data_IF_468110136036
#
_entry.id   IF_468110136036
#
_cell.length_a   1.000
_cell.length_b   1.000
_cell.length_c   1.000
_cell.angle_alpha   90.00
_cell.angle_beta   90.00
_cell.angle_gamma   90.00
#
_symmetry.space_group_name_H-M   'P 1'
#
loop_
_entity.id
_entity.type
_entity.pdbx_description
1 polymer ?
#
# COMPACT_ATOMS: atom_id res chain seq x y z
N UNK A 1 28.34 -11.05 19.32
CA UNK A 1 27.34 -9.75 17.95
C UNK A 1 27.26 -8.82 18.24
N UNK A 2 28.04 -7.81 17.21
CA UNK A 2 27.65 -5.88 17.69
C UNK A 2 26.45 -5.70 17.43
N UNK A 3 25.51 -4.94 17.87
CA UNK A 3 24.16 -4.48 18.02
C UNK A 3 24.53 -3.17 16.96
N UNK A 4 23.83 -3.54 16.26
CA UNK A 4 24.33 -2.92 14.74
C UNK A 4 23.16 -1.46 14.62
N UNK A 5 23.69 -0.41 14.90
CA UNK A 5 23.10 1.06 15.32
C UNK A 5 22.30 1.36 14.29
N UNK A 6 20.95 2.01 14.65
CA UNK A 6 19.77 2.60 14.13
C UNK A 6 20.27 3.74 12.79
N UNK A 7 21.15 4.79 12.95
CA UNK A 7 21.75 5.18 12.10
C UNK A 7 22.77 4.04 10.72
N UNK A 8 23.05 3.36 11.75
CA UNK A 8 23.95 1.82 10.09
C UNK A 8 23.21 1.25 9.36
N UNK A 9 21.70 0.73 10.32
CA UNK A 9 20.84 0.46 9.81
C UNK A 9 20.47 1.00 8.33
N UNK A 10 19.85 2.22 8.95
CA UNK A 10 18.99 3.34 7.52
C UNK A 10 19.82 3.87 6.51
N UNK A 11 21.60 3.51 6.63
CA UNK A 11 21.96 4.11 5.60
C UNK A 11 22.54 2.82 4.61
N UNK A 12 22.55 1.27 5.55
CA UNK A 12 22.48 0.02 4.48
C UNK A 12 21.35 0.10 3.44
N UNK A 13 19.77 0.52 3.92
CA UNK A 13 18.35 0.25 3.39
C UNK A 13 18.99 1.30 2.26
N UNK A 14 19.05 2.81 2.73
CA UNK A 14 18.82 3.47 1.81
C UNK A 14 20.34 3.60 0.63
N UNK A 15 21.50 2.86 0.77
CA UNK A 15 22.88 1.89 0.08
C UNK A 15 21.93 0.94 -0.78
N UNK A 16 20.92 -0.22 -0.39
CA UNK A 16 20.26 -1.15 -1.14
C UNK A 16 19.01 -0.26 -1.90
N UNK A 17 18.37 0.51 -1.14
CA UNK A 17 17.53 0.96 -2.54
C UNK A 17 18.57 1.33 -3.88
N UNK A 18 19.59 2.23 -3.68
CA UNK A 18 20.14 2.86 -4.93
C UNK A 18 21.14 1.72 -5.69
N UNK A 19 20.96 0.29 -4.73
CA UNK A 19 21.72 -0.58 -5.99
C UNK A 19 20.45 -1.17 -6.34
N UNK A 20 19.12 -1.42 -6.09
CA UNK A 20 17.85 -2.15 -6.61
C UNK A 20 17.70 -1.12 -7.68
N UNK A 21 17.63 -0.12 -7.84
CA UNK A 21 17.08 1.26 -8.49
C UNK A 21 18.55 0.88 -10.09
N UNK A 22 19.35 0.88 -9.90
CA UNK A 22 20.75 0.21 -10.40
C UNK A 22 20.63 -0.66 -11.45
N UNK A 23 20.27 -2.00 -10.68
CA UNK A 23 19.47 -3.18 -10.97
C UNK A 23 18.70 -2.91 -11.86
N UNK A 24 17.56 -2.29 -11.76
CA UNK A 24 16.27 -2.38 -12.46
C UNK A 24 16.72 -1.33 -13.83
N UNK A 25 17.12 -0.35 -13.72
CA UNK A 25 17.62 0.41 -14.81
C UNK A 25 18.55 -0.50 -15.87
N UNK A 26 19.52 -1.37 -15.40
CA UNK A 26 20.35 -2.39 -15.87
C UNK A 26 19.71 -3.55 -17.15
N UNK A 27 18.58 -3.87 -16.03
CA UNK A 27 17.57 -5.15 -16.74
C UNK A 27 16.94 -4.64 -17.56
N UNK A 28 16.61 -3.28 -17.65
CA UNK A 28 16.05 -2.64 -18.87
C UNK A 28 16.42 -2.25 -19.84
N UNK A 29 17.95 -1.78 -19.19
CA UNK A 29 18.98 -1.37 -20.35
C UNK A 29 19.43 -3.15 -20.95
N UNK A 30 19.06 -3.73 -20.43
CA UNK A 30 19.49 -5.44 -20.88
C UNK A 30 18.85 -5.51 -22.03
N UNK A 31 17.77 -5.39 -22.54
CA UNK A 31 16.94 -5.08 -23.90
C UNK A 31 17.53 -4.47 -24.49
N UNK A 32 18.43 -3.40 -24.20
CA UNK A 32 19.02 -2.86 -25.03
C UNK A 32 20.61 -3.27 -25.85
N UNK A 33 21.72 -3.70 -23.99
CA UNK A 33 22.93 -3.97 -24.70
C UNK A 33 23.53 -5.16 -23.25
N UNK A 34 24.29 -6.25 -23.82
CA UNK A 34 24.68 -7.13 -22.60
C UNK A 34 25.14 -6.88 -21.78
N UNK A 35 25.25 -6.55 -20.73
CA UNK A 35 25.78 -6.51 -19.52
C UNK A 35 25.57 -7.67 -18.34
N UNK A 36 25.16 -8.69 -18.65
CA UNK A 36 24.49 -9.76 -17.65
C UNK A 36 25.39 -9.57 -16.58
N UNK A 37 26.84 -9.98 -16.41
CA UNK A 37 27.76 -9.80 -15.49
C UNK A 37 27.85 -8.63 -14.28
N UNK A 38 27.60 -7.89 -14.88
CA UNK A 38 27.51 -6.41 -13.87
C UNK A 38 26.32 -6.75 -12.83
N UNK A 39 25.31 -6.98 -13.73
CA UNK A 39 23.36 -6.87 -12.48
C UNK A 39 24.08 -8.14 -11.93
N UNK A 40 24.09 -9.45 -11.98
CA UNK A 40 24.62 -10.64 -10.70
C UNK A 40 25.41 -9.80 -10.29
N UNK A 41 26.45 -9.46 -10.46
CA UNK A 41 27.49 -8.99 -9.16
C UNK A 41 26.84 -7.74 -8.36
N UNK A 42 25.98 -6.96 -8.85
CA UNK A 42 24.57 -5.83 -7.89
C UNK A 42 23.82 -6.72 -7.21
N UNK A 43 23.16 -7.49 -8.13
CA UNK A 43 22.49 -8.73 -7.10
C UNK A 43 22.93 -9.56 -5.84
N UNK A 44 24.27 -9.55 -6.23
CA UNK A 44 24.85 -10.30 -5.28
C UNK A 44 25.27 -9.70 -4.26
N UNK A 45 25.78 -8.56 -4.44
CA UNK A 45 26.05 -7.15 -3.21
C UNK A 45 24.93 -6.86 -2.68
N UNK A 46 23.59 -6.84 -2.96
CA UNK A 46 21.98 -6.41 -2.55
C UNK A 46 21.71 -7.69 -1.79
N UNK A 47 22.26 -9.22 -2.46
CA UNK A 47 21.64 -10.15 -1.28
C UNK A 47 22.44 -10.11 -0.12
N UNK A 48 23.49 -10.17 -0.40
CA UNK A 48 24.32 -9.65 1.14
C UNK A 48 24.25 -9.05 2.16
N UNK A 49 23.92 -7.43 1.98
CA UNK A 49 23.56 -6.79 2.18
C UNK A 49 22.13 -6.93 3.44
N UNK A 50 21.29 -7.39 2.44
CA UNK A 50 19.82 -7.73 2.76
C UNK A 50 20.52 -9.01 4.01
N UNK A 51 21.12 -9.96 4.05
CA UNK A 51 20.96 -11.26 4.62
C UNK A 51 21.87 -10.53 6.18
N UNK A 52 22.70 -9.43 5.77
CA UNK A 52 23.23 -9.30 7.13
C UNK A 52 22.00 -8.46 7.66
N UNK A 53 21.59 -7.69 6.95
CA UNK A 53 20.48 -6.89 7.77
C UNK A 53 19.44 -7.37 8.22
N UNK A 54 18.39 -8.43 7.99
CA UNK A 54 17.25 -9.14 8.19
C UNK A 54 17.54 -10.27 8.95
N UNK A 55 18.82 -10.57 9.67
CA UNK A 55 19.05 -11.89 10.96
C UNK A 55 18.09 -13.25 10.33
N UNK A 56 18.52 -13.44 8.41
CA UNK A 56 18.14 -14.85 7.96
C UNK A 56 15.91 -14.60 7.60
N UNK A 57 15.42 -14.09 8.46
CA UNK A 57 14.31 -13.87 7.54
C UNK A 57 13.81 -13.05 6.21
N UNK A 58 13.66 -13.54 5.50
CA UNK A 58 13.30 -13.32 4.29
C UNK A 58 12.51 -11.79 3.99
N UNK A 59 12.55 -10.34 3.53
CA UNK A 59 12.01 -9.37 3.21
C UNK A 59 10.64 -9.85 2.21
N UNK A 60 9.37 -9.58 2.02
CA UNK A 60 9.08 -10.10 1.20
C UNK A 60 9.30 -9.12 -0.35
N UNK A 61 8.63 -9.67 -1.23
CA UNK A 61 9.32 -9.58 -2.68
C UNK A 61 8.82 -8.07 -2.90
N UNK A 62 7.31 -7.72 -2.63
CA UNK A 62 7.30 -6.33 -3.15
C UNK A 62 7.89 -5.28 -1.94
N UNK A 63 8.86 -5.36 -0.91
CA UNK A 63 9.18 -4.20 -0.65
C UNK A 63 10.66 -4.86 -0.84
N UNK A 64 11.40 -5.51 -1.82
CA UNK A 64 12.56 -5.63 -2.67
C UNK A 64 13.19 -4.37 -3.66
N UNK A 65 12.48 -3.26 -3.46
CA UNK A 65 11.96 -2.32 -4.76
C UNK A 65 12.94 -1.17 -3.88
N UNK A 66 13.60 -0.14 -4.89
CA UNK A 66 13.75 1.39 -4.27
C UNK A 66 12.72 1.97 -3.03
N UNK A 67 11.34 2.04 -3.86
CA UNK A 67 10.21 2.62 -3.03
C UNK A 67 10.17 1.53 -2.02
N UNK A 68 10.04 0.48 -1.86
CA UNK A 68 9.92 -0.23 -0.55
C UNK A 68 11.00 -0.40 0.75
N UNK A 69 12.22 -0.39 -0.05
CA UNK A 69 13.42 -0.23 0.97
C UNK A 69 13.73 0.89 1.58
N UNK A 70 13.32 2.07 0.87
CA UNK A 70 13.10 3.34 1.48
C UNK A 70 12.26 4.15 2.63
N UNK A 71 11.16 2.90 2.11
CA UNK A 71 9.95 2.97 3.17
C UNK A 71 10.32 2.43 4.58
N UNK A 72 11.05 1.26 4.27
CA UNK A 72 11.63 0.61 5.58
C UNK A 72 12.64 1.61 6.51
N UNK A 73 13.60 2.10 5.49
CA UNK A 73 14.26 2.40 6.56
C UNK A 73 14.02 4.15 7.10
N UNK A 74 12.68 5.09 6.17
CA UNK A 74 11.43 5.77 6.72
C UNK A 74 11.09 5.47 8.44
N UNK A 75 10.73 4.14 8.32
CA UNK A 75 9.59 4.24 9.31
C UNK A 75 10.75 3.42 10.59
N UNK A 76 12.24 3.31 10.22
CA UNK A 76 12.93 3.05 11.36
C UNK A 76 13.56 4.19 11.84
N UNK A 77 13.35 5.01 10.78
CA UNK A 77 14.32 6.68 10.80
C UNK A 77 13.11 7.78 11.99
N UNK A 78 12.21 7.30 11.30
CA UNK A 78 11.12 8.06 12.55
C UNK A 78 11.01 6.97 13.88
N UNK A 79 11.38 6.18 14.26
CA UNK A 79 11.44 5.42 15.64
C UNK A 79 10.45 4.90 15.93
N UNK A 80 9.24 4.28 14.49
CA UNK A 80 8.42 3.46 14.67
C UNK A 80 8.80 2.03 14.49
N UNK A 81 9.66 1.58 14.62
CA UNK A 81 10.24 0.65 14.26
C UNK A 81 11.96 0.37 14.62
N UNK A 82 12.30 -0.45 15.84
CA UNK A 82 13.63 -0.76 15.60
C UNK A 82 14.29 -1.92 15.25
N UNK A 83 13.92 -2.61 13.86
CA UNK A 83 14.40 -3.50 13.29
C UNK A 83 13.34 -3.24 11.95
N UNK A 84 14.30 -3.70 11.35
CA UNK A 84 13.67 -4.41 9.83
C UNK A 84 12.20 -4.72 9.61
N UNK A 85 12.01 -5.85 10.65
CA UNK A 85 10.86 -6.77 10.72
C UNK A 85 10.00 -6.31 11.71
N UNK A 86 10.15 -5.20 12.37
CA UNK A 86 9.56 -4.48 12.99
C UNK A 86 8.84 -3.67 11.65
N UNK A 87 10.02 -2.63 10.96
CA UNK A 87 9.33 -1.70 10.17
C UNK A 87 8.43 -2.39 8.93
N UNK A 88 8.83 -3.76 8.48
CA UNK A 88 7.93 -4.10 7.94
C UNK A 88 6.47 -4.93 8.37
N UNK A 89 6.21 -4.81 9.34
CA UNK A 89 5.15 -5.09 10.17
C UNK A 89 3.92 -3.84 10.10
N UNK A 90 4.79 -2.73 10.78
CA UNK A 90 4.12 -1.15 10.23
C UNK A 90 3.85 -0.79 9.26
N UNK A 91 4.34 -1.44 8.02
CA UNK A 91 4.07 -0.89 6.58
C UNK A 91 2.67 -1.88 6.39
N UNK A 92 2.91 -3.31 6.68
CA UNK A 92 1.68 -4.06 6.88
C UNK A 92 0.51 -3.57 6.98
N UNK A 93 0.54 -2.83 8.63
CA UNK A 93 -0.83 -2.57 9.50
C UNK A 93 -1.14 -1.45 9.31
N UNK A 94 0.31 -0.56 8.47
CA UNK A 94 -0.53 0.98 7.92
C UNK A 94 -1.28 0.48 6.54
N UNK A 95 -1.14 0.11 5.66
CA UNK A 95 -1.75 -0.55 4.42
C UNK A 95 -3.33 -0.93 4.72
N UNK A 96 -3.29 -2.51 6.09
CA UNK A 96 -4.30 -2.39 6.21
C UNK A 96 -5.34 -1.79 6.63
N UNK A 97 -5.07 -0.66 7.86
CA UNK A 97 -5.73 0.54 7.87
C UNK A 97 -6.18 1.56 7.15
N UNK A 98 -5.13 1.53 5.92
CA UNK A 98 -5.87 2.29 4.46
C UNK A 98 -6.97 1.80 4.17
N UNK A 99 -7.03 -0.01 3.33
CA UNK A 99 -8.07 -0.59 3.20
C UNK A 99 -9.40 -0.35 3.89
N UNK A 100 -8.97 -0.62 5.13
CA UNK A 100 -10.29 -0.73 5.87
C UNK A 100 -11.24 0.98 6.26
N UNK A 101 -10.67 1.73 5.91
CA UNK A 101 -10.83 3.04 5.77
C UNK A 101 -11.49 3.43 4.51
N UNK A 102 -10.86 2.85 3.22
CA UNK A 102 -11.65 3.14 1.80
C UNK A 102 -12.74 2.04 1.64
N UNK A 103 -12.63 0.72 2.54
CA UNK A 103 -14.18 0.23 2.98
C UNK A 103 -15.30 0.75 3.27
N UNK A 104 -14.70 1.49 4.72
CA UNK A 104 -15.52 2.37 5.35
C UNK A 104 -16.11 2.93 4.83
N UNK A 105 -15.10 4.48 3.82
CA UNK A 105 -16.23 5.12 2.89
C UNK A 105 -17.19 4.62 1.87
N UNK A 106 -16.49 3.32 1.37
CA UNK A 106 -17.29 3.14 0.27
C UNK A 106 -18.95 2.17 0.72
N UNK A 107 -18.30 2.22 2.14
CA UNK A 107 -20.45 1.26 2.98
C UNK A 107 -20.67 2.89 3.36
N UNK A 108 -19.74 3.63 3.75
CA UNK A 108 -20.95 5.52 3.93
C UNK A 108 -21.25 5.45 2.29
N UNK A 109 -20.87 5.54 1.58
CA UNK A 109 -22.24 6.07 -0.15
C UNK A 109 -22.78 5.33 -0.09
N UNK A 110 -22.90 3.68 -0.25
CA UNK A 110 -23.43 2.84 -0.52
C UNK A 110 -25.24 3.37 0.41
N UNK A 111 -24.85 3.54 1.76
CA UNK A 111 -25.78 3.94 2.64
C UNK A 111 -27.01 5.08 2.53
N UNK A 112 -25.97 5.99 2.06
CA UNK A 112 -26.46 6.97 1.47
C UNK A 112 -27.39 7.28 0.54
N UNK A 113 -26.73 6.25 -0.78
CA UNK A 113 -27.32 6.12 -1.82
C UNK A 113 -28.77 5.24 -1.49
N UNK A 114 -28.68 4.16 -0.48
CA UNK A 114 -29.91 3.31 -0.36
C UNK A 114 -30.67 4.27 0.06
N UNK A 115 -30.18 5.44 1.76
CA UNK A 115 -31.11 6.12 2.10
C UNK A 115 -31.87 7.26 1.01
N UNK A 116 -31.25 8.06 -0.31
CA UNK A 116 -31.68 8.59 -1.04
C UNK A 116 -32.76 7.86 -1.59
N UNK A 117 -32.67 6.66 -2.17
CA UNK A 117 -33.37 6.14 -3.00
C UNK A 117 -34.58 5.53 -1.99
N UNK A 118 -34.67 5.36 -0.68
CA UNK A 118 -35.54 5.18 -0.37
C UNK A 118 -36.47 6.33 0.15
N UNK A 119 -36.26 7.22 -0.31
CA UNK A 119 -37.12 8.59 0.22
C UNK A 119 -37.60 8.95 -0.76
N UNK A 120 -36.98 8.75 -2.62
CA UNK A 120 -37.74 9.21 -3.52
C UNK A 120 -38.51 7.99 -4.01
N UNK A 121 -38.23 6.60 -3.33
CA UNK A 121 -39.95 5.78 -3.24
C UNK A 121 -41.06 6.13 -2.08
N UNK A 122 -40.51 6.88 -1.00
CA UNK A 122 -41.65 7.22 -0.35
C UNK A 122 -42.31 8.80 -0.97
N UNK A 123 -41.16 9.17 -1.34
CA UNK A 123 -42.31 10.54 -2.26
C UNK A 123 -42.94 10.15 -3.60
N UNK A 124 -43.06 9.31 -3.89
CA UNK A 124 -43.33 8.53 -5.31
C UNK A 124 -44.94 7.65 -4.70
N UNK A 125 -44.87 6.79 -3.82
CA UNK A 125 -45.59 6.57 -3.02
C UNK A 125 -46.41 7.33 -2.96
N UNK A 126 -46.33 8.44 -1.98
CA UNK A 126 -47.14 9.62 -1.64
C UNK A 126 -48.18 10.08 -2.86
N UNK A 127 -47.15 10.99 -4.08
CA UNK A 127 -47.58 10.79 -4.70
C UNK A 127 -48.62 10.10 -5.50
N UNK A 128 -48.66 8.79 -5.68
CA UNK A 128 -49.59 7.65 -6.17
C UNK A 128 -50.65 8.04 -5.42
N UNK A 129 -50.28 8.11 -4.20
CA UNK A 129 -51.76 7.87 -3.08
C UNK A 129 -52.66 8.94 -2.97
N UNK A 130 -51.86 10.62 -3.27
CA UNK A 130 -52.08 11.88 -3.67
C UNK A 130 -53.39 12.06 -4.66
N UNK A 131 -52.71 11.52 -5.75
CA UNK A 131 -53.43 11.05 -6.95
C UNK A 131 -54.49 10.32 -7.19
N UNK A 132 -54.33 9.26 -6.54
CA UNK A 132 -55.84 8.44 -6.88
C UNK A 132 -56.84 8.93 -5.70
N UNK A 133 -56.79 9.69 -4.97
CA UNK A 133 -57.61 10.46 -3.71
C UNK A 133 -58.44 11.84 -4.77
N UNK A 134 -57.29 12.06 -5.19
CA UNK A 134 -57.78 13.91 -6.46
C UNK A 134 -58.48 12.93 -7.20
N UNK A 135 -58.72 11.95 -8.02
CA UNK A 135 -59.30 11.17 -9.06
C UNK A 135 -60.49 11.07 -8.44
N UNK A 136 -60.55 10.09 -7.06
CA UNK A 136 -62.14 10.01 -6.21
C UNK A 136 -63.15 10.61 -6.12
N UNK A 137 -62.17 12.35 -5.81
CA UNK A 137 -63.03 13.21 -5.51
C UNK A 137 -63.66 14.39 -6.70
N UNK A 138 -62.91 14.02 -8.21
CA UNK A 138 -63.44 14.37 -9.05
C UNK A 138 -64.15 13.52 -10.08
N UNK A 139 -64.85 12.51 -9.56
CA UNK A 139 -65.51 11.22 -10.54
C UNK A 139 -67.45 11.75 -9.75
N UNK A 140 -67.37 12.38 -8.87
CA UNK A 140 -68.28 12.56 -8.30
C UNK A 140 -69.21 14.04 -8.45
#
# INVERSE_FOLDING_TARGET
>A
MEIMTRVEMVSRLRHAATVAERVRVLIVDRRTATDVRAIDAELHQLKDYFRDLVGGAGIPEQYLTRIGLTRIADVIEEERADSVRGAIRVLQDDHEAVKERAHRFQLGLLRQEAQHQQRMYADQVDWYRTRSIVRAFRGR
#
